data_IF_984710253711
#
_entry.id   IF_984710253711
#
_cell.length_a   1.000
_cell.length_b   1.000
_cell.length_c   1.000
_cell.angle_alpha   90.00
_cell.angle_beta   90.00
_cell.angle_gamma   90.00
#
_symmetry.space_group_name_H-M   'P 1'
#
loop_
_entity.id
_entity.type
_entity.pdbx_description
1 polymer ?
#
# COMPACT_ATOMS: atom_id res chain seq x y z
N UNK A 1 2.45 -2.11 5.58
CA UNK A 1 2.10 -1.39 6.77
C UNK A 1 1.05 -1.67 7.32
N UNK A 2 0.44 -0.60 6.88
CA UNK A 2 -1.08 -0.67 6.63
C UNK A 2 -2.01 -2.50 7.01
N UNK A 3 -1.95 -3.25 6.34
CA UNK A 3 -2.34 -4.97 7.57
C UNK A 3 -1.50 -4.93 8.68
N UNK A 4 -0.25 -4.11 9.40
CA UNK A 4 -0.20 -4.05 10.48
C UNK A 4 -0.87 -3.42 11.45
N UNK A 5 -1.70 -2.06 10.60
CA UNK A 5 -2.55 -0.95 11.69
C UNK A 5 -3.44 -1.63 11.72
N UNK A 6 -3.86 -1.81 10.51
CA UNK A 6 -5.58 -3.09 10.58
C UNK A 6 -5.68 -4.04 11.92
N UNK A 7 -4.61 -4.63 11.82
CA UNK A 7 -4.52 -6.01 12.56
C UNK A 7 -4.50 -5.67 14.32
N UNK A 8 -4.37 -4.30 14.69
CA UNK A 8 -4.75 -3.65 15.87
C UNK A 8 -6.48 -3.25 16.12
N UNK A 9 -6.81 -3.62 15.22
CA UNK A 9 -8.81 -3.60 15.25
C UNK A 9 -8.93 -4.64 16.32
N UNK A 10 -8.57 -5.67 15.95
CA UNK A 10 -9.11 -6.88 16.97
C UNK A 10 -9.99 -7.07 16.06
N UNK A 11 -10.44 -6.79 14.52
CA UNK A 11 -11.20 -7.74 13.78
C UNK A 11 -11.23 -8.25 12.96
N UNK A 12 -12.50 -9.52 12.30
CA UNK A 12 -11.55 -10.55 11.16
C UNK A 12 -11.58 -9.69 10.18
N UNK A 13 -10.55 -10.15 9.58
CA UNK A 13 -9.65 -9.26 8.67
C UNK A 13 -9.41 -10.39 7.23
N UNK A 14 -9.23 -9.98 6.33
CA UNK A 14 -8.74 -10.79 4.92
C UNK A 14 -7.66 -9.90 4.21
N UNK A 15 -6.78 -10.50 3.85
CA UNK A 15 -5.98 -9.72 3.42
C UNK A 15 -6.03 -10.13 1.53
N UNK A 16 -6.29 -9.42 0.80
CA UNK A 16 -6.16 -9.60 -0.72
C UNK A 16 -4.64 -8.86 -1.14
N UNK A 17 -3.64 -10.06 -2.06
CA UNK A 17 -2.26 -9.62 -2.73
C UNK A 17 -2.75 -9.35 -4.18
N UNK A 18 -3.46 -8.07 -4.53
CA UNK A 18 -3.54 -7.54 -6.09
C UNK A 18 -1.97 -7.69 -7.24
N UNK A 19 -2.74 -7.78 -8.14
CA UNK A 19 -1.46 -7.57 -8.97
C UNK A 19 -0.42 -8.26 -8.91
N UNK A 20 -0.81 -10.11 -8.85
CA UNK A 20 -0.12 -11.16 -8.65
C UNK A 20 1.30 -10.94 -10.08
N UNK A 21 0.07 -10.86 -11.02
CA UNK A 21 1.01 -10.81 -12.21
C UNK A 21 2.40 -9.68 -12.57
N UNK A 22 1.49 -8.95 -12.25
CA UNK A 22 2.58 -7.59 -12.13
C UNK A 22 3.80 -7.92 -11.60
N UNK A 23 3.64 -8.20 -10.19
CA UNK A 23 4.74 -8.63 -9.41
C UNK A 23 5.50 -9.93 -9.76
N UNK A 24 5.26 -10.94 -10.66
CA UNK A 24 5.35 -11.98 -11.07
C UNK A 24 6.84 -10.96 -12.56
N UNK A 25 5.85 -10.51 -13.13
CA UNK A 25 6.54 -10.14 -14.34
C UNK A 25 7.97 -9.23 -13.84
N UNK A 26 7.74 -8.63 -12.41
CA UNK A 26 9.01 -7.36 -12.09
C UNK A 26 9.81 -8.65 -11.06
N UNK A 27 9.90 -10.06 -11.36
CA UNK A 27 10.81 -11.17 -10.23
C UNK A 27 10.11 -11.04 -9.12
N UNK A 28 8.95 -10.80 -8.76
CA UNK A 28 8.96 -10.67 -7.37
C UNK A 28 7.83 -12.01 -6.75
N UNK A 29 8.29 -13.06 -5.95
CA UNK A 29 7.18 -14.20 -5.92
C UNK A 29 7.15 -13.95 -4.13
N UNK A 30 5.66 -13.73 -4.01
CA UNK A 30 5.52 -13.45 -2.78
C UNK A 30 4.30 -14.73 -2.25
N UNK A 31 4.60 -15.11 -0.91
CA UNK A 31 4.33 -16.72 -0.66
C UNK A 31 2.98 -15.91 0.14
N UNK A 32 2.09 -16.01 -0.44
CA UNK A 32 0.84 -16.14 0.25
C UNK A 32 0.20 -16.78 1.75
N UNK A 33 0.69 -18.20 1.53
CA UNK A 33 0.66 -19.08 2.62
C UNK A 33 1.52 -18.75 3.71
N UNK A 34 2.40 -18.57 3.67
CA UNK A 34 3.87 -17.95 4.64
C UNK A 34 3.23 -16.61 5.49
N UNK A 35 2.76 -15.33 4.11
CA UNK A 35 2.60 -14.15 4.89
C UNK A 35 0.87 -14.12 5.48
N UNK A 36 -0.08 -15.37 5.35
CA UNK A 36 -1.43 -16.05 6.18
C UNK A 36 -0.93 -16.64 7.40
N UNK A 37 0.02 -17.39 7.51
CA UNK A 37 0.31 -18.39 8.41
C UNK A 37 0.84 -17.19 9.87
N UNK A 38 1.75 -15.95 8.97
CA UNK A 38 2.51 -15.14 10.05
C UNK A 38 1.52 -14.07 10.60
N UNK A 39 0.18 -13.35 10.14
CA UNK A 39 -1.00 -12.22 10.22
C UNK A 39 -1.66 -13.01 11.17
N UNK A 40 -1.93 -14.73 10.95
CA UNK A 40 -3.06 -15.29 11.76
C UNK A 40 -4.51 -14.87 10.85
N UNK A 41 -4.24 -14.47 9.16
CA UNK A 41 -5.57 -14.22 8.53
C UNK A 41 -4.76 -14.78 7.28
N UNK A 42 -6.41 -14.92 6.49
CA UNK A 42 -6.25 -15.65 5.11
C UNK A 42 -5.38 -14.16 4.26
N UNK A 43 -5.00 -14.87 3.32
CA UNK A 43 -4.15 -14.05 2.20
C UNK A 43 -4.71 -14.75 0.67
N UNK A 44 -5.45 -13.90 0.08
CA UNK A 44 -5.45 -14.44 -1.26
C UNK A 44 -4.91 -13.63 -2.17
N UNK A 45 -4.34 -14.45 -3.10
CA UNK A 45 -3.71 -13.78 -4.08
C UNK A 45 -4.74 -13.76 -5.25
N UNK A 46 -4.58 -12.45 -5.92
CA UNK A 46 -5.36 -11.88 -6.58
C UNK A 46 -5.27 -11.42 -7.71
N UNK A 47 -5.82 -11.30 -8.88
CA UNK A 47 -5.56 -10.45 -10.09
C UNK A 47 -6.63 -9.40 -10.82
N UNK A 48 -6.96 -8.99 -9.74
CA UNK A 48 -8.65 -8.31 -10.01
C UNK A 48 -9.61 -7.70 -11.18
N UNK A 49 -8.27 -7.12 -11.90
CA UNK A 49 -8.77 -6.83 -13.31
C UNK A 49 -8.69 -8.24 -14.17
N UNK A 50 -8.43 -9.15 -14.32
CA UNK A 50 -8.61 -10.41 -14.78
C UNK A 50 -9.72 -11.13 -14.11
N UNK A 51 -10.57 -10.96 -12.67
CA UNK A 51 -11.23 -11.85 -12.32
C UNK A 51 -10.83 -12.87 -11.33
N UNK A 52 -9.41 -13.22 -11.66
CA UNK A 52 -9.01 -14.00 -10.94
C UNK A 52 -8.39 -14.29 -9.32
N UNK A 53 -9.01 -14.65 -8.39
CA UNK A 53 -8.73 -14.67 -7.20
C UNK A 53 -9.84 -14.22 -6.42
N UNK A 54 -10.88 -13.69 -6.94
CA UNK A 54 -11.96 -13.37 -6.72
C UNK A 54 -13.29 -13.96 -6.03
N UNK A 55 -13.45 -15.17 -6.53
CA UNK A 55 -14.36 -16.04 -5.54
C UNK A 55 -13.78 -16.65 -4.57
N UNK A 56 -12.10 -17.17 -4.20
CA UNK A 56 -11.76 -17.40 -3.64
C UNK A 56 -11.66 -16.34 -2.15
N UNK A 57 -11.57 -15.18 -2.95
CA UNK A 57 -11.22 -13.67 -1.71
C UNK A 57 -12.87 -13.99 -0.95
N UNK A 58 -13.74 -13.79 -1.95
CA UNK A 58 -14.91 -13.43 -1.16
C UNK A 58 -15.82 -15.06 -0.18
N UNK A 59 -15.09 -16.04 -0.71
CA UNK A 59 -15.17 -17.03 0.22
C UNK A 59 -14.53 -17.40 1.40
N UNK A 60 -13.16 -16.58 1.17
CA UNK A 60 -12.42 -16.63 2.45
C UNK A 60 -12.97 -15.54 3.71
N UNK A 61 -13.07 -14.31 2.92
CA UNK A 61 -13.89 -12.85 3.43
C UNK A 61 -15.13 -13.65 4.25
N UNK A 62 -16.56 -14.42 3.52
CA UNK A 62 -17.37 -15.21 4.40
C UNK A 62 -16.74 -16.03 5.30
N UNK A 63 -15.90 -17.02 5.17
CA UNK A 63 -15.35 -17.49 5.99
C UNK A 63 -14.85 -17.02 7.52
N UNK A 64 -13.66 -15.91 7.14
CA UNK A 64 -13.44 -15.60 8.74
C UNK A 64 -14.34 -14.78 9.20
N UNK A 65 -15.17 -14.15 8.42
CA UNK A 65 -16.48 -13.23 9.22
C UNK A 65 -17.37 -13.92 9.82
N UNK A 66 -17.15 -15.47 9.99
CA UNK A 66 -18.23 -16.72 10.65
C UNK A 66 -17.59 -16.88 11.95
N UNK A 67 -15.96 -17.27 11.55
CA UNK A 67 -14.92 -17.84 12.22
C UNK A 67 -14.49 -17.04 13.12
N UNK A 68 -14.85 -15.67 12.97
CA UNK A 68 -14.09 -14.41 13.81
C UNK A 68 -12.53 -14.66 13.31
N UNK A 69 -11.72 -14.71 12.87
CA UNK A 69 -10.49 -14.67 12.45
C UNK A 69 -10.01 -13.41 12.39
N UNK A 70 -9.49 -13.35 13.63
CA UNK A 70 -8.97 -11.99 14.27
C UNK A 70 -7.76 -12.29 13.63
N UNK A 71 -6.41 -11.01 13.20
CA UNK A 71 -5.21 -11.24 12.95
C UNK A 71 -4.52 -11.62 14.81
N UNK A 72 -3.23 -11.75 14.18
CA UNK A 72 -2.11 -11.72 15.58
C UNK A 72 -1.80 -10.54 15.85
N UNK A 73 -2.32 -9.97 16.86
CA UNK A 73 -1.53 -8.57 17.06
C UNK A 73 0.10 -8.58 16.92
N UNK A 74 0.49 -8.23 16.17
CA UNK A 74 2.24 -7.95 15.70
C UNK A 74 2.47 -6.48 16.92
N UNK A 75 3.04 -7.25 17.66
CA UNK A 75 3.62 -6.31 18.69
C UNK A 75 4.67 -5.59 18.19
N UNK A 76 4.80 -4.39 18.72
CA UNK A 76 5.99 -3.52 18.36
C UNK A 76 7.36 -3.81 19.08
N UNK A 77 9.03 -3.30 18.95
CA UNK A 77 10.00 -3.64 19.43
C UNK A 77 9.82 -3.19 20.51
N UNK A 78 10.71 -4.40 21.38
CA UNK A 78 10.93 -4.11 22.64
C UNK A 78 11.07 -2.93 23.34
N UNK A 79 12.19 -2.05 22.64
CA UNK A 79 12.41 -0.58 23.39
C UNK A 79 10.97 0.27 23.28
N UNK A 80 10.49 0.12 22.43
CA UNK A 80 9.18 1.02 22.17
C UNK A 80 8.02 0.64 23.34
N UNK A 81 7.91 -0.86 23.45
CA UNK A 81 7.09 -1.05 24.27
C UNK A 81 7.17 -1.21 25.93
N UNK A 82 8.93 -1.42 25.98
CA UNK A 82 8.95 -0.62 27.76
C UNK A 82 8.96 1.01 27.87
N UNK A 83 8.82 1.73 26.76
CA UNK A 83 8.52 2.54 26.57
C UNK A 83 7.43 3.36 27.16
N UNK A 84 6.59 2.44 26.57
CA UNK A 84 5.36 2.64 26.21
C UNK A 84 4.01 2.21 27.34
N UNK A 85 4.94 1.13 28.74
CA UNK A 85 4.44 0.50 29.48
C UNK A 85 3.48 1.66 30.18
N UNK A 86 4.08 2.74 30.66
CA UNK A 86 3.54 3.86 31.61
C UNK A 86 1.96 4.14 31.00
N UNK A 87 2.20 4.68 29.76
CA UNK A 87 1.14 4.87 28.92
C UNK A 87 -0.17 3.64 28.80
N UNK A 88 0.69 2.33 28.42
CA UNK A 88 -0.15 1.19 28.43
C UNK A 88 -1.19 1.27 29.99
N UNK A 89 -0.58 1.22 31.03
CA UNK A 89 -1.00 1.06 32.22
C UNK A 89 -1.92 1.86 32.65
N UNK A 90 -1.90 3.60 32.17
CA UNK A 90 -3.21 4.16 32.25
C UNK A 90 -4.28 3.91 31.22
N UNK A 91 -3.98 3.25 29.97
CA UNK A 91 -5.28 3.04 29.78
C UNK A 91 -6.10 1.45 29.76
N UNK A 92 -5.15 0.99 30.35
CA UNK A 92 -5.88 -0.36 31.01
C UNK A 92 -7.24 -0.43 31.97
N UNK A 93 -7.34 0.48 32.37
CA UNK A 93 -8.28 1.35 33.26
C UNK A 93 -9.98 0.89 32.40
N UNK A 94 -10.80 -0.03 32.90
CA UNK A 94 -12.09 -0.57 31.85
C UNK A 94 -13.05 0.64 31.66
N UNK A 95 -13.07 1.58 32.33
CA UNK A 95 -13.84 2.61 32.13
C UNK A 95 -13.37 3.07 30.54
N UNK A 96 -12.50 3.21 30.68
CA UNK A 96 -11.72 3.67 28.66
C UNK A 96 -11.65 2.83 27.72
N UNK A 97 -12.01 1.59 28.40
CA UNK A 97 -12.05 0.25 26.87
C UNK A 97 -13.50 0.22 26.70
N UNK A 98 -14.45 0.88 27.58
CA UNK A 98 -15.95 0.98 27.36
C UNK A 98 -16.05 2.24 26.28
N UNK A 99 -15.67 3.33 26.55
CA UNK A 99 -16.17 4.24 26.23
C UNK A 99 -15.30 4.75 24.51
N UNK A 100 -13.88 4.06 24.50
CA UNK A 100 -13.49 4.35 22.97
C UNK A 100 -14.42 3.31 22.27
N UNK A 101 -14.83 2.21 23.07
CA UNK A 101 -15.46 0.87 21.79
C UNK A 101 -14.19 0.14 20.90
N UNK A 102 -12.77 0.34 20.90
CA UNK A 102 -11.30 0.28 20.60
C UNK A 102 -10.47 -0.58 20.91
N UNK A 103 -9.97 -1.41 20.47
CA UNK A 103 -9.18 -2.42 21.00
C UNK A 103 -7.84 -1.64 21.88
N UNK A 104 -7.63 -1.82 23.03
CA UNK A 104 -6.20 -0.79 23.81
C UNK A 104 -5.06 -1.50 22.90
N UNK A 105 -4.36 -2.51 22.02
CA UNK A 105 -3.31 -2.03 21.39
C UNK A 105 -3.72 -0.65 20.28
N UNK A 106 -4.83 -0.78 19.72
CA UNK A 106 -4.92 0.49 18.96
C UNK A 106 -4.99 1.79 19.65
N UNK A 107 -5.58 1.73 20.31
CA UNK A 107 -5.93 2.92 21.11
C UNK A 107 -4.64 3.99 21.31
N UNK A 108 -3.54 2.50 22.43
CA UNK A 108 -2.03 2.56 22.87
C UNK A 108 -1.07 3.47 21.47
N UNK A 109 -1.55 2.81 20.24
CA UNK A 109 -0.50 3.65 19.27
C UNK A 109 -1.10 4.36 19.22
N UNK A 110 -2.15 5.25 18.71
CA UNK A 110 -2.86 6.37 18.37
C UNK A 110 -2.73 7.85 19.48
N UNK A 111 -2.85 7.39 20.37
CA UNK A 111 -2.76 8.01 21.44
C UNK A 111 -1.06 8.47 21.68
N UNK A 112 -0.59 7.52 21.15
CA UNK A 112 1.23 6.92 21.20
C UNK A 112 1.75 8.58 19.93
N UNK A 113 1.47 8.24 18.73
CA UNK A 113 1.24 9.05 17.94
C UNK A 113 0.50 10.16 17.57
N UNK A 114 0.19 10.54 18.61
CA UNK A 114 -0.85 12.13 18.96
C UNK A 114 -1.81 12.26 17.95
N UNK A 115 -2.28 11.37 17.69
CA UNK A 115 -3.49 11.43 17.02
C UNK A 115 -4.57 12.49 17.62
N UNK A 116 -5.14 13.37 16.23
CA UNK A 116 -5.59 14.34 17.21
C UNK A 116 -7.22 14.16 17.83
N UNK A 117 -8.00 13.35 16.76
CA UNK A 117 -9.44 12.64 16.79
C UNK A 117 -9.39 11.69 18.37
N UNK A 118 -8.50 10.81 18.74
CA UNK A 118 -8.24 10.13 19.69
C UNK A 118 -8.01 10.88 21.31
N UNK A 119 -7.43 12.24 21.13
CA UNK A 119 -6.61 12.98 21.91
C UNK A 119 -8.10 14.15 22.72
N UNK A 120 -8.66 14.06 21.26
CA UNK A 120 -10.17 15.35 21.54
C UNK A 120 -10.92 14.18 22.05
N UNK A 121 -11.33 13.16 21.91
CA UNK A 121 -12.36 12.00 22.16
C UNK A 121 -12.12 11.91 24.05
N UNK A 122 -10.23 11.22 24.17
CA UNK A 122 -9.95 11.77 25.80
C UNK A 122 -10.22 12.66 26.19
N UNK A 123 -10.00 14.32 25.68
CA UNK A 123 -10.45 15.10 26.47
C UNK A 123 -12.03 15.35 26.67
N UNK A 124 -12.52 15.11 26.30
CA UNK A 124 -14.20 15.30 26.02
C UNK A 124 -15.05 14.15 27.27
N UNK A 125 -14.12 13.13 27.29
CA UNK A 125 -14.74 11.97 28.01
C UNK A 125 -13.85 12.09 29.27
N UNK A 126 -12.47 12.18 29.36
CA UNK A 126 -12.00 12.07 30.30
C UNK A 126 -10.85 13.08 30.68
N UNK A 127 -10.97 14.13 31.16
CA UNK A 127 -10.46 15.35 31.13
C UNK A 127 -9.65 15.70 32.18
N UNK A 128 -9.76 14.20 33.13
CA UNK A 128 -8.99 14.14 33.95
C UNK A 128 -7.80 13.34 33.72
N UNK A 129 -7.74 12.82 32.68
CA UNK A 129 -6.70 11.65 32.06
C UNK A 129 -5.65 12.62 31.68
N UNK A 130 -6.00 13.13 30.80
CA UNK A 130 -5.48 14.17 29.84
C UNK A 130 -3.90 14.27 30.23
N UNK A 131 -3.79 15.09 31.57
CA UNK A 131 -2.27 15.23 31.64
C UNK A 131 -1.51 14.02 32.17
N UNK A 132 -2.23 12.98 32.83
CA UNK A 132 -1.44 11.99 33.02
C UNK A 132 -0.79 11.05 31.74
N UNK A 133 -1.90 11.08 30.74
CA UNK A 133 -1.32 10.68 29.34
C UNK A 133 -0.59 11.38 28.49
N UNK A 134 -0.61 13.06 28.76
CA UNK A 134 0.59 13.71 27.94
C UNK A 134 2.09 13.18 28.97
N UNK A 135 2.13 13.39 30.26
CA UNK A 135 3.51 12.84 30.83
C UNK A 135 3.86 11.43 30.49
N UNK A 136 2.94 10.55 30.40
CA UNK A 136 3.33 9.74 30.32
C UNK A 136 3.77 9.66 28.70
N UNK A 137 3.52 9.82 27.89
CA UNK A 137 4.14 10.08 26.55
C UNK A 137 5.13 11.02 25.97
N UNK A 138 5.24 12.05 27.30
CA UNK A 138 6.67 12.94 27.43
C UNK A 138 7.51 11.97 27.93
N UNK A 139 7.49 11.03 28.84
CA UNK A 139 8.54 10.04 29.19
C UNK A 139 8.59 9.11 28.48
N UNK A 140 7.96 8.57 27.88
CA UNK A 140 8.25 7.66 26.32
C UNK A 140 9.16 8.34 25.29
N UNK A 141 8.63 9.39 25.09
CA UNK A 141 9.55 10.56 24.39
C UNK A 141 10.90 11.04 24.71
N UNK A 142 11.25 11.18 25.88
CA UNK A 142 12.82 10.76 26.90
C UNK A 142 13.55 9.83 26.87
N UNK A 143 13.02 8.89 26.72
CA UNK A 143 13.41 7.07 26.98
C UNK A 143 13.61 6.78 25.35
N UNK A 144 13.74 7.60 24.27
CA UNK A 144 13.89 6.98 22.92
C UNK A 144 14.44 7.90 22.08
N UNK A 145 15.49 7.61 21.21
CA UNK A 145 16.66 8.45 20.54
C UNK A 145 16.15 9.84 19.16
N UNK A 146 14.30 9.19 19.39
CA UNK A 146 13.75 10.29 18.30
C UNK A 146 12.00 10.38 18.73
N UNK A 147 11.72 11.74 18.14
CA UNK A 147 9.99 11.47 18.49
C UNK A 147 9.69 10.39 18.62
N UNK A 148 8.62 10.29 19.49
CA UNK A 148 7.93 8.76 19.57
C UNK A 148 6.84 8.73 18.62
N UNK A 149 6.44 9.65 17.40
CA UNK A 149 5.38 9.74 16.41
C UNK A 149 6.98 8.89 15.33
N UNK A 150 7.90 9.30 15.22
CA UNK A 150 8.93 9.09 14.21
C UNK A 150 9.56 7.27 14.56
N UNK A 151 9.69 7.35 16.01
CA UNK A 151 10.40 5.94 16.68
C UNK A 151 9.12 4.66 16.18
N UNK A 152 7.82 5.12 15.74
CA UNK A 152 6.48 4.35 15.90
C UNK A 152 6.38 3.81 14.39
N UNK A 153 6.80 5.34 13.91
CA UNK A 153 6.65 4.80 12.22
C UNK A 153 7.82 4.40 11.35
N UNK A 154 8.61 4.32 12.36
CA UNK A 154 9.85 3.64 11.92
C UNK A 154 9.78 2.16 12.23
N UNK A 155 9.60 1.49 13.45
CA UNK A 155 9.07 0.29 14.08
C UNK A 155 8.16 -0.29 13.11
N UNK A 156 7.10 0.43 12.44
CA UNK A 156 6.63 -0.25 11.31
C UNK A 156 7.09 -0.50 10.24
N UNK A 157 7.54 0.34 9.88
CA UNK A 157 8.12 0.17 8.53
C UNK A 157 9.39 -1.01 8.44
N UNK A 158 10.26 -0.78 9.72
CA UNK A 158 11.10 -1.99 9.52
C UNK A 158 10.29 -3.31 10.07
N UNK A 159 9.33 -3.23 10.82
CA UNK A 159 8.40 -4.89 10.62
C UNK A 159 7.77 -4.94 9.20
N UNK A 160 7.65 -4.38 8.57
CA UNK A 160 7.15 -4.78 7.40
C UNK A 160 7.81 -5.06 6.35
N UNK A 161 8.92 -4.53 6.56
CA UNK A 161 10.29 -4.84 5.41
C UNK A 161 10.57 -6.41 6.17
N UNK A 162 11.12 -6.87 7.44
CA UNK A 162 10.98 -8.49 7.94
C UNK A 162 10.10 -9.06 7.48
N UNK A 163 8.64 -8.40 7.28
CA UNK A 163 7.94 -9.50 6.86
C UNK A 163 7.61 -9.35 5.27
N UNK A 164 7.81 -8.55 4.54
CA UNK A 164 7.74 -8.73 3.09
C UNK A 164 9.75 -9.38 2.89
N UNK A 165 10.50 -9.49 3.22
CA UNK A 165 11.47 -10.28 3.41
C UNK A 165 11.93 -11.79 3.51
N UNK A 166 10.68 -12.33 4.95
CA UNK A 166 10.30 -13.43 5.12
C UNK A 166 9.44 -14.39 3.92
N UNK A 167 8.77 -13.36 3.47
CA UNK A 167 7.49 -14.32 2.71
C UNK A 167 7.54 -13.84 1.12
N UNK A 168 8.95 -12.95 0.56
CA UNK A 168 8.89 -12.76 -0.62
C UNK A 168 10.20 -13.49 -1.25
N UNK A 169 10.43 -13.91 -2.65
CA UNK A 169 12.23 -14.10 -3.02
C UNK A 169 11.97 -13.18 -4.52
N UNK A 170 12.93 -13.04 -4.57
CA UNK A 170 13.45 -12.22 -5.93
C UNK A 170 13.68 -13.23 -6.74
N UNK A 171 13.54 -13.03 -7.79
CA UNK A 171 13.74 -14.17 -8.93
C UNK A 171 14.71 -13.17 -10.35
N UNK A 172 14.89 -13.82 -11.33
CA UNK A 172 15.61 -13.66 -12.46
C UNK A 172 14.22 -12.13 -13.24
N UNK A 173 14.53 -11.29 -13.35
CA UNK A 173 13.61 -10.52 -13.81
C UNK A 173 13.33 -11.32 -15.62
N UNK A 174 11.85 -10.70 -15.93
CA UNK A 174 12.00 -11.79 -17.36
C UNK A 174 12.30 -10.21 -18.39
N UNK A 175 13.38 -10.80 -19.64
CA UNK A 175 13.96 -9.64 -20.52
C UNK A 175 12.75 -8.93 -21.15
N UNK A 176 11.54 -9.45 -21.39
CA UNK A 176 10.07 -8.23 -22.08
C UNK A 176 10.16 -7.11 -20.95
N UNK A 177 10.49 -6.95 -19.87
CA UNK A 177 10.62 -4.97 -19.15
C UNK A 177 11.76 -4.58 -19.09
N UNK A 178 12.80 -5.00 -19.66
CA UNK A 178 14.20 -4.16 -19.88
C UNK A 178 13.95 -3.43 -20.81
N UNK A 179 13.13 -3.64 -21.93
CA UNK A 179 12.90 -2.57 -23.04
C UNK A 179 11.86 -1.47 -22.78
N UNK A 180 11.27 -1.72 -21.38
CA UNK A 180 10.23 -0.80 -21.00
C UNK A 180 10.89 0.06 -20.28
N UNK A 181 11.33 -0.38 -19.34
CA UNK A 181 12.23 0.55 -18.02
C UNK A 181 12.96 1.48 -19.27
N UNK A 182 13.77 0.97 -20.27
CA UNK A 182 14.94 2.10 -21.09
C UNK A 182 13.60 3.12 -21.48
N UNK A 183 12.80 2.94 -22.11
CA UNK A 183 11.58 3.65 -22.87
C UNK A 183 11.34 4.82 -21.31
N UNK A 184 11.03 4.07 -20.53
CA UNK A 184 10.56 5.23 -19.46
C UNK A 184 11.88 5.78 -18.73
N UNK A 185 12.81 5.67 -18.52
CA UNK A 185 14.17 5.55 -18.28
C UNK A 185 14.23 7.57 -19.23
N UNK A 186 14.25 6.86 -20.49
CA UNK A 186 14.55 7.75 -21.70
C UNK A 186 13.21 9.04 -21.82
N UNK A 187 12.15 8.64 -21.32
CA UNK A 187 11.36 9.59 -21.34
C UNK A 187 11.02 10.08 -20.24
N UNK A 188 10.91 9.62 -19.00
CA UNK A 188 11.08 10.29 -17.77
C UNK A 188 12.08 10.78 -17.39
N UNK A 189 13.45 10.73 -18.12
CA UNK A 189 14.56 11.52 -18.03
C UNK A 189 14.29 13.19 -17.96
N UNK A 190 14.52 14.44 -17.36
CA UNK A 190 14.57 15.69 -17.13
C UNK A 190 14.95 16.43 -18.47
N UNK A 191 15.89 16.22 -19.46
CA UNK A 191 16.68 16.40 -19.89
C UNK A 191 16.26 15.77 -21.48
N UNK A 192 16.02 14.41 -21.64
CA UNK A 192 15.89 13.72 -23.17
C UNK A 192 14.78 13.09 -22.97
N UNK A 193 13.73 13.44 -22.00
CA UNK A 193 12.56 13.40 -21.86
C UNK A 193 11.75 14.08 -23.00
N UNK A 194 11.68 15.28 -22.96
CA UNK A 194 11.64 16.67 -23.97
C UNK A 194 11.81 15.79 -25.28
N UNK A 195 13.18 15.52 -25.28
CA UNK A 195 13.51 15.52 -26.83
C UNK A 195 12.69 14.34 -27.43
N UNK A 196 12.81 13.21 -26.62
CA UNK A 196 12.56 12.21 -26.56
C UNK A 196 10.85 11.86 -27.44
N UNK A 197 9.70 12.95 -26.37
CA UNK A 197 8.30 13.21 -27.05
C UNK A 197 8.27 14.01 -28.25
N UNK A 198 9.52 14.87 -28.36
CA UNK A 198 9.41 15.66 -29.75
C UNK A 198 9.68 15.06 -30.85
N UNK A 199 10.61 14.08 -30.67
CA UNK A 199 11.11 13.35 -31.75
C UNK A 199 9.92 12.56 -32.35
N UNK A 200 9.36 11.76 -31.23
CA UNK A 200 8.01 10.91 -31.73
C UNK A 200 6.80 11.81 -32.39
N UNK A 201 6.89 13.16 -31.48
CA UNK A 201 5.73 13.89 -32.33
C UNK A 201 5.60 14.23 -33.85
N UNK A 202 7.46 14.16 -34.41
CA UNK A 202 7.42 14.82 -35.42
C UNK A 202 8.03 13.49 -36.61
N UNK A 203 7.88 11.90 -35.83
CA UNK A 203 7.78 11.02 -36.80
C UNK A 203 5.75 10.63 -36.68
N UNK A 204 5.46 10.49 -35.59
CA UNK A 204 4.17 10.92 -35.97
C UNK A 204 3.58 11.63 -37.49
N UNK A 205 3.95 13.04 -37.02
CA UNK A 205 3.86 13.78 -38.26
C UNK A 205 4.01 13.86 -39.50
N UNK A 206 5.41 13.52 -39.80
CA UNK A 206 6.44 13.27 -40.93
C UNK A 206 4.89 11.66 -41.63
N UNK A 207 4.69 10.47 -40.70
CA UNK A 207 3.74 9.56 -40.82
C UNK A 207 2.62 10.11 -41.39
N UNK A 208 1.78 10.97 -41.09
CA UNK A 208 0.23 11.02 -41.63
C UNK A 208 0.99 12.11 -42.47
N UNK A 209 1.97 12.72 -42.65
CA UNK A 209 2.21 13.28 -43.79
C UNK A 209 2.24 12.38 -44.98
N UNK A 210 3.27 12.00 -44.81
CA UNK A 210 3.27 10.57 -45.86
C UNK A 210 2.03 9.57 -46.43
N UNK A 211 1.37 9.63 -45.17
CA UNK A 211 0.35 8.66 -45.84
C UNK A 211 -0.73 9.70 -46.44
N UNK A 212 -0.64 10.83 -46.08
CA UNK A 212 -1.66 11.83 -46.54
C UNK A 212 -1.37 11.70 -48.23
N UNK A 213 -0.38 12.04 -48.60
CA UNK A 213 0.28 12.12 -50.00
C UNK A 213 0.30 11.00 -50.53
N UNK A 214 0.53 9.96 -49.80
CA UNK A 214 0.35 8.79 -50.71
C UNK A 214 -1.69 8.05 -51.53
N UNK A 215 -2.38 8.66 -50.22
CA UNK A 215 -3.84 8.59 -50.45
C UNK A 215 -4.57 9.77 -51.44
N UNK A 216 -3.61 10.72 -51.18
CA UNK A 216 -4.05 12.23 -51.95
C UNK A 216 -3.60 11.84 -53.28
N UNK A 217 -2.32 10.76 -53.85
CA UNK A 217 -1.86 10.52 -55.12
C UNK A 217 -2.94 9.42 -55.85
N UNK A 218 -3.40 8.48 -55.00
CA UNK A 218 -4.16 7.69 -55.19
C UNK A 218 -5.77 8.00 -55.66
N UNK A 219 -6.25 8.67 -55.22
CA UNK A 219 -7.49 9.46 -55.42
C UNK A 219 -7.77 10.56 -55.97
N UNK A 220 -6.90 11.59 -56.36
CA UNK A 220 -6.64 12.34 -57.47
C UNK A 220 -6.19 11.90 -58.85
N UNK A 221 -5.67 10.94 -58.59
CA UNK A 221 -5.56 10.25 -59.98
C UNK A 221 -6.55 9.45 -60.56
N UNK A 222 -7.34 8.57 -59.93
CA UNK A 222 -8.79 7.91 -60.33
C UNK A 222 -9.86 8.85 -60.82
N UNK A 223 -9.61 10.09 -59.89
CA UNK A 223 -11.11 11.39 -60.21
C UNK A 223 -10.61 12.05 -61.37
N UNK A 224 -9.50 12.18 -61.81
CA UNK A 224 -8.80 12.83 -63.09
C UNK A 224 -9.32 11.85 -64.03
N UNK A 225 -8.87 10.67 -64.09
CA UNK A 225 -8.62 9.61 -64.92
C UNK A 225 -10.92 9.43 -65.30
N UNK A 226 -11.32 9.57 -64.24
CA UNK A 226 -13.04 9.62 -63.99
C UNK A 226 -13.44 10.78 -65.03
N UNK A 227 -13.19 12.06 -64.55
CA UNK A 227 -13.47 13.13 -65.14
C UNK A 227 -12.95 12.88 -66.26
N UNK A 228 -12.04 12.62 -66.92
CA UNK A 228 -11.48 12.77 -68.16
C UNK A 228 -12.21 12.16 -69.40
N UNK A 229 -12.94 10.65 -68.88
CA UNK A 229 -13.81 9.77 -69.89
C UNK A 229 -15.40 10.97 -70.14
N UNK A 230 -15.43 11.67 -69.44
CA UNK A 230 -17.07 12.36 -69.70
C UNK A 230 -16.42 13.90 -70.75
#
# INVERSE_FOLDING_TARGET
ELSLELSLLGRPLVIALNRMDEAREKGIYVNARALSERLGVPVVATVAHMGMGLTDLFAAALAAAREQACPLAQQCSEHIRESLKPLNAILARPEIEEAFRVPRPLLLMQLAENDDWFLRELSEHFPAMLPEVEAARADAQRRLPRPLSDELHADRHHRAALLFEAVTRLGAQEDSERWKRWLDELFLHPRWGLIGSLAVFALVLFMVFEVSAVLDGLTSARLAEWVGQW
#
